data_IF_744371180179
#
_entry.id   IF_744371180179
#
_cell.length_a   1.000
_cell.length_b   1.000
_cell.length_c   1.000
_cell.angle_alpha   90.00
_cell.angle_beta   90.00
_cell.angle_gamma   90.00
#
_symmetry.space_group_name_H-M   'P 1'
#
loop_
_entity.id
_entity.type
_entity.pdbx_description
1 polymer ?
#
# COMPACT_ATOMS: atom_id res chain seq x y z
N UNK A 1 -4.24 -11.08 -4.81
CA UNK A 1 -3.45 -11.88 -6.02
C UNK A 1 -4.29 -12.82 -6.63
N UNK A 2 -4.69 -11.96 -8.00
CA UNK A 2 -5.71 -12.05 -9.06
C UNK A 2 -5.89 -13.40 -8.81
N UNK A 3 -4.87 -14.77 -8.76
CA UNK A 3 -4.93 -16.30 -9.00
C UNK A 3 -5.52 -16.54 -7.49
N UNK A 4 -5.48 -16.01 -6.41
CA UNK A 4 -6.02 -16.42 -5.32
C UNK A 4 -7.36 -16.01 -5.32
N UNK A 5 -7.58 -15.18 -6.01
CA UNK A 5 -9.10 -14.16 -6.20
C UNK A 5 -10.06 -14.96 -6.97
N UNK A 6 -9.30 -15.25 -8.25
CA UNK A 6 -10.34 -16.21 -8.82
C UNK A 6 -10.57 -17.89 -8.52
N UNK A 7 -9.55 -18.16 -8.02
CA UNK A 7 -9.95 -19.52 -7.39
C UNK A 7 -10.83 -19.25 -6.27
N UNK A 8 -11.22 -18.15 -5.76
CA UNK A 8 -12.32 -18.03 -4.26
C UNK A 8 -13.33 -17.99 -5.13
N UNK A 9 -13.43 -17.05 -6.26
CA UNK A 9 -14.83 -17.00 -6.84
C UNK A 9 -16.21 -18.18 -6.66
N UNK A 10 -16.82 -17.43 -6.15
CA UNK A 10 -17.85 -18.53 -6.36
C UNK A 10 -18.59 -19.54 -5.22
N UNK A 11 -17.14 -19.28 -4.14
CA UNK A 11 -17.34 -20.28 -3.00
C UNK A 11 -18.11 -19.20 -1.97
N UNK A 12 -19.00 -20.02 -1.17
CA UNK A 12 -19.71 -19.38 -0.24
C UNK A 12 -18.86 -18.21 0.44
N UNK A 13 -19.32 -17.34 0.78
CA UNK A 13 -18.83 -16.30 1.94
C UNK A 13 -17.73 -15.77 0.96
N UNK A 14 -17.66 -15.35 -0.15
CA UNK A 14 -16.53 -14.73 -1.40
C UNK A 14 -17.55 -14.57 -2.93
N UNK A 15 -19.01 -14.18 -2.29
CA UNK A 15 -19.95 -13.57 -3.16
C UNK A 15 -19.27 -12.39 -4.19
N UNK A 16 -18.82 -11.34 -3.33
CA UNK A 16 -18.58 -9.68 -3.43
C UNK A 16 -17.36 -9.75 -4.80
N UNK A 17 -16.69 -11.30 -4.77
CA UNK A 17 -15.65 -11.33 -5.74
C UNK A 17 -16.08 -10.82 -7.02
N UNK A 18 -17.53 -11.37 -7.21
CA UNK A 18 -18.38 -11.45 -8.64
C UNK A 18 -18.77 -9.67 -9.13
N UNK A 19 -18.74 -8.97 -7.68
CA UNK A 19 -19.28 -7.51 -8.19
C UNK A 19 -17.87 -6.83 -8.40
N UNK A 20 -18.16 -5.47 -9.51
CA UNK A 20 -16.56 -4.31 -9.48
C UNK A 20 -16.24 -4.04 -8.23
N UNK A 21 -15.15 -3.50 -8.21
CA UNK A 21 -14.27 -3.36 -6.76
C UNK A 21 -15.12 -1.97 -6.23
N UNK A 22 -15.66 -2.19 -5.19
CA UNK A 22 -16.81 -0.96 -4.89
C UNK A 22 -16.13 -1.42 -2.89
N UNK A 23 -16.65 0.03 -2.31
CA UNK A 23 -16.15 -0.29 -0.82
C UNK A 23 -17.79 0.27 -0.50
N UNK A 24 -17.75 -1.01 0.61
CA UNK A 24 -19.00 -1.06 1.49
C UNK A 24 -18.85 -0.47 3.08
N UNK A 25 -19.87 0.62 3.27
CA UNK A 25 -20.08 1.65 4.11
C UNK A 25 -21.07 1.13 5.10
N UNK A 26 -20.67 0.91 6.16
CA UNK A 26 -22.17 -0.11 7.74
C UNK A 26 -21.56 0.48 8.42
N UNK A 27 -22.86 1.34 9.15
CA UNK A 27 -22.42 1.82 10.33
C UNK A 27 -23.35 1.44 11.47
N UNK A 28 -23.33 0.89 12.96
CA UNK A 28 -24.28 0.33 13.82
C UNK A 28 -24.33 1.22 14.46
N UNK A 29 -25.29 2.50 14.86
CA UNK A 29 -25.45 3.50 15.69
C UNK A 29 -26.47 4.44 15.75
N UNK A 30 -26.94 5.30 16.79
CA UNK A 30 -28.43 5.36 17.38
C UNK A 30 -28.83 6.11 15.58
N UNK A 31 -29.93 5.91 15.73
CA UNK A 31 -30.78 6.86 14.76
C UNK A 31 -30.46 8.18 14.29
N UNK A 32 -30.31 8.94 14.94
CA UNK A 32 -30.44 10.10 15.09
C UNK A 32 -28.96 10.90 14.56
N UNK A 33 -27.96 9.52 14.34
CA UNK A 33 -26.66 10.20 13.69
C UNK A 33 -26.36 9.26 12.78
N UNK A 34 -26.72 7.92 12.63
CA UNK A 34 -26.10 7.16 11.30
C UNK A 34 -25.94 8.06 9.68
N UNK A 35 -27.30 8.42 9.46
CA UNK A 35 -27.07 9.06 8.40
C UNK A 35 -26.37 10.08 8.81
N UNK A 36 -26.24 11.27 9.29
CA UNK A 36 -25.01 12.06 9.59
C UNK A 36 -23.73 11.50 8.91
N UNK A 37 -23.52 10.52 9.89
CA UNK A 37 -22.19 9.90 10.11
C UNK A 37 -21.97 8.82 8.61
N UNK A 38 -23.07 8.52 8.00
CA UNK A 38 -22.78 7.80 6.45
C UNK A 38 -22.52 8.66 5.62
N UNK A 39 -23.25 9.48 5.81
CA UNK A 39 -22.67 10.93 4.71
C UNK A 39 -21.81 11.50 4.39
N UNK A 40 -21.36 12.11 6.12
CA UNK A 40 -19.84 12.39 6.56
C UNK A 40 -19.02 10.96 6.02
N UNK A 41 -19.01 10.15 5.82
CA UNK A 41 -18.04 9.27 5.33
C UNK A 41 -18.25 9.07 3.85
N UNK A 42 -18.82 9.14 2.80
CA UNK A 42 -19.37 9.27 1.87
C UNK A 42 -18.67 10.23 0.97
N UNK A 43 -18.66 11.55 1.72
CA UNK A 43 -17.55 12.70 1.75
C UNK A 43 -16.15 12.63 1.49
N UNK A 44 -15.80 11.70 2.21
CA UNK A 44 -14.17 11.40 2.52
C UNK A 44 -13.87 10.59 1.38
N UNK A 45 -14.87 9.35 1.45
CA UNK A 45 -14.11 8.47 0.20
C UNK A 45 -14.63 8.78 -1.12
N UNK A 46 -15.81 10.00 -1.64
CA UNK A 46 -15.50 10.93 -2.76
C UNK A 46 -14.20 11.36 -2.94
N UNK A 47 -13.69 12.22 -2.21
CA UNK A 47 -12.65 13.09 -2.10
C UNK A 47 -11.68 12.34 -2.47
N UNK A 48 -11.00 11.01 -1.43
CA UNK A 48 -9.95 9.72 -1.61
C UNK A 48 -9.93 9.38 -2.92
N UNK A 49 -11.49 8.71 -3.77
CA UNK A 49 -11.70 8.40 -4.87
C UNK A 49 -11.18 9.01 -6.02
N UNK A 50 -11.57 10.75 -5.52
CA UNK A 50 -11.22 11.49 -6.86
C UNK A 50 -9.62 11.52 -7.48
N UNK A 51 -8.89 10.90 -8.44
CA UNK A 51 -7.83 11.27 -8.45
C UNK A 51 -6.99 12.15 -8.84
N UNK A 52 -6.16 12.94 -8.33
CA UNK A 52 -5.23 13.47 -7.64
C UNK A 52 -3.76 13.58 -9.05
N UNK A 53 -3.31 14.54 -9.05
CA UNK A 53 -1.76 14.16 -9.65
C UNK A 53 -0.58 13.93 -8.88
N UNK A 54 -0.13 13.01 -9.03
CA UNK A 54 1.01 12.29 -8.05
C UNK A 54 1.62 13.60 -7.23
N UNK A 55 1.94 14.80 -8.53
CA UNK A 55 2.83 15.89 -7.06
C UNK A 55 2.09 16.89 -6.07
N UNK A 56 0.70 16.32 -5.98
CA UNK A 56 -0.31 16.78 -5.28
C UNK A 56 -1.30 15.84 -4.12
N UNK A 57 -0.60 14.99 -4.61
CA UNK A 57 -1.23 13.57 -3.74
C UNK A 57 -0.31 13.64 -2.32
N UNK A 58 -0.40 14.63 -1.32
CA UNK A 58 0.02 14.08 0.08
C UNK A 58 -0.39 13.30 0.55
N UNK A 59 -1.90 12.01 0.82
CA UNK A 59 -1.84 10.87 1.46
C UNK A 59 -1.17 9.62 1.39
N UNK A 60 -0.56 9.86 -0.42
CA UNK A 60 -0.16 8.85 -0.95
C UNK A 60 1.72 9.23 -0.73
N UNK A 61 1.96 10.55 -0.59
CA UNK A 61 3.60 10.86 0.06
C UNK A 61 3.96 10.36 0.88
N UNK A 62 2.84 10.52 2.32
CA UNK A 62 3.07 10.23 3.48
C UNK A 62 3.24 8.49 4.22
N UNK A 63 1.65 8.34 3.14
CA UNK A 63 1.84 6.38 3.41
C UNK A 63 3.40 5.55 2.85
N UNK A 64 3.78 6.05 1.62
CA UNK A 64 4.90 5.90 1.15
C UNK A 64 5.68 6.18 1.87
N UNK A 65 6.16 7.22 2.48
CA UNK A 65 7.50 7.39 3.43
C UNK A 65 7.04 6.78 4.53
N UNK A 66 6.15 6.35 5.41
CA UNK A 66 5.75 5.63 6.60
C UNK A 66 6.10 4.33 6.33
N UNK A 67 5.65 3.68 5.10
CA UNK A 67 6.03 2.22 4.86
C UNK A 67 7.53 2.49 4.49
N UNK A 68 7.92 3.08 3.75
CA UNK A 68 9.77 3.10 3.85
C UNK A 68 10.30 2.65 5.47
N UNK A 69 9.96 3.35 6.19
CA UNK A 69 10.35 3.50 7.87
C UNK A 69 9.71 2.17 8.34
N UNK A 70 8.59 1.85 8.34
CA UNK A 70 8.33 0.18 8.57
C UNK A 70 9.15 -1.00 8.10
N UNK A 71 9.66 -0.70 6.33
CA UNK A 71 10.49 -1.57 5.95
C UNK A 71 11.66 -0.94 6.30
N UNK A 72 11.93 -0.64 6.94
CA UNK A 72 13.30 -0.02 6.77
C UNK A 72 14.42 0.63 5.78
N UNK A 73 13.57 0.81 4.58
CA UNK A 73 14.39 0.79 3.25
C UNK A 73 14.20 3.03 3.46
N UNK A 74 13.77 3.40 4.20
CA UNK A 74 13.49 4.77 4.39
C UNK A 74 15.36 5.40 3.84
N UNK A 75 15.40 6.09 2.80
CA UNK A 75 16.01 7.24 2.00
C UNK A 75 15.55 8.58 2.19
N UNK A 76 16.46 9.19 3.47
CA UNK A 76 16.18 10.57 3.66
C UNK A 76 16.31 11.62 2.37
N UNK A 77 15.64 11.71 1.84
CA UNK A 77 15.17 12.85 0.39
C UNK A 77 16.32 14.14 1.02
N UNK A 78 17.02 14.68 1.62
CA UNK A 78 18.31 15.14 1.44
C UNK A 78 19.35 14.54 1.46
N UNK A 79 20.08 13.26 1.49
CA UNK A 79 21.21 12.78 1.18
C UNK A 79 21.67 12.87 -0.28
N UNK A 80 22.42 14.34 -0.72
CA UNK A 80 23.18 13.94 -1.77
C UNK A 80 23.75 12.04 -1.85
N UNK A 81 23.91 11.82 -3.05
CA UNK A 81 24.28 10.05 -2.90
C UNK A 81 25.60 10.57 -2.29
N UNK A 82 25.70 10.03 -0.54
CA UNK A 82 26.83 9.66 0.00
C UNK A 82 27.16 8.61 -0.62
N UNK A 83 27.92 7.82 -1.81
CA UNK A 83 28.15 6.40 -2.08
C UNK A 83 28.90 6.44 -0.76
N UNK A 84 28.29 5.44 -0.06
CA UNK A 84 28.80 4.27 1.01
C UNK A 84 29.97 3.63 0.16
N UNK A 85 31.18 4.52 0.06
CA UNK A 85 32.50 3.84 -0.51
C UNK A 85 32.73 3.14 1.09
N UNK A 86 31.98 2.04 1.19
CA UNK A 86 32.67 1.02 1.97
C UNK A 86 33.98 0.59 1.76
N UNK A 87 35.03 1.02 2.48
CA UNK A 87 36.38 1.15 2.25
C UNK A 87 37.06 -0.58 2.05
N UNK A 88 36.27 -0.98 2.40
CA UNK A 88 36.41 -2.53 2.22
C UNK A 88 35.57 -2.98 1.53
N UNK A 89 36.23 -2.89 -0.05
CA UNK A 89 35.98 -3.74 -1.45
C UNK A 89 37.42 -3.52 -2.58
N UNK A 90 38.49 -4.39 -1.47
CA UNK A 90 39.09 -4.72 -2.32
C UNK A 90 39.74 -6.09 -1.97
N UNK A 91 40.52 -6.76 -2.84
CA UNK A 91 40.79 -8.25 -2.33
C UNK A 91 39.83 -8.96 -3.13
N UNK A 92 40.17 -9.89 -4.13
CA UNK A 92 39.05 -10.95 -4.69
C UNK A 92 39.70 -12.38 -3.58
N UNK A 93 38.97 -13.42 -4.36
CA UNK A 93 38.97 -14.52 -4.61
C UNK A 93 37.94 -14.74 -4.63
N UNK A 94 38.14 -15.50 -6.22
CA UNK A 94 37.09 -16.32 -7.16
C UNK A 94 36.53 -18.09 -6.25
N UNK A 95 35.42 -18.20 -5.37
CA UNK A 95 34.96 -19.00 -4.88
C UNK A 95 34.81 -20.70 -6.05
N UNK A 96 36.05 -21.21 -5.97
CA UNK A 96 36.07 -22.67 -6.70
C UNK A 96 34.21 -23.24 -6.79
N UNK A 97 34.11 -24.11 -7.62
CA UNK A 97 32.98 -24.63 -7.82
C UNK A 97 33.27 -26.22 -7.91
N UNK A 98 32.78 -26.94 -6.72
CA UNK A 98 32.66 -28.05 -6.12
C UNK A 98 31.61 -28.91 -6.05
N UNK A 99 31.89 -29.66 -7.58
CA UNK A 99 30.35 -30.48 -7.74
C UNK A 99 31.20 -32.06 -6.60
N UNK A 100 30.16 -32.38 -6.14
CA UNK A 100 29.71 -33.80 -5.25
C UNK A 100 27.84 -34.17 -5.03
#
# INVERSE_FOLDING_TARGET
DPIKEEMMRGKPGYEHLNEQLHILVEAELPIEIVDARLMQAREILDDLLTPVEETHDFYKKQQLRELALLNGSLREEGSPMSGSISPYNSLGMKRAKTRG
#
